data_IF_278785144479
#
_entry.id   IF_278785144479
#
_cell.length_a   1.000
_cell.length_b   1.000
_cell.length_c   1.000
_cell.angle_alpha   90.00
_cell.angle_beta   90.00
_cell.angle_gamma   90.00
#
_symmetry.space_group_name_H-M   'P 1'
#
loop_
_entity.id
_entity.type
_entity.pdbx_description
1 polymer ?
#
# COMPACT_ATOMS: atom_id res chain seq x y z
N UNK A 1 -12.24 71.29 -15.98
CA UNK A 1 -12.43 70.36 -17.30
C UNK A 1 -13.22 69.69 -16.78
N UNK A 2 -14.63 69.31 -16.87
CA UNK A 2 -15.98 68.69 -15.97
C UNK A 2 -16.20 67.28 -15.98
N UNK A 3 -17.10 66.96 -14.83
CA UNK A 3 -17.75 65.92 -14.90
C UNK A 3 -18.68 65.36 -15.98
N UNK A 4 -18.78 64.37 -16.28
CA UNK A 4 -20.29 63.60 -17.28
C UNK A 4 -20.66 62.29 -16.20
N UNK A 5 -21.89 62.79 -15.30
CA UNK A 5 -23.02 61.74 -14.93
C UNK A 5 -23.56 61.37 -16.34
N UNK A 6 -23.79 60.31 -17.02
CA UNK A 6 -25.51 59.57 -16.01
C UNK A 6 -25.91 58.69 -17.07
N UNK A 7 -26.45 57.09 -16.63
CA UNK A 7 -27.71 56.52 -16.60
C UNK A 7 -28.81 55.96 -18.11
N UNK A 8 -28.63 54.82 -17.64
CA UNK A 8 -29.58 53.61 -17.90
C UNK A 8 -29.98 53.13 -20.08
N UNK A 9 -29.96 51.87 -19.13
CA UNK A 9 -30.65 51.04 -20.26
C UNK A 9 -30.24 50.15 -20.95
N UNK A 10 -30.05 48.84 -20.78
CA UNK A 10 -31.47 47.92 -21.43
C UNK A 10 -31.21 46.74 -20.82
N UNK A 11 -32.26 46.25 -19.49
CA UNK A 11 -33.19 45.03 -19.71
C UNK A 11 -31.94 43.88 -19.40
N UNK A 12 -32.77 42.85 -18.73
CA UNK A 12 -34.03 42.48 -17.74
C UNK A 12 -33.50 41.10 -17.55
N UNK A 13 -33.82 40.88 -15.98
CA UNK A 13 -34.64 39.04 -15.90
C UNK A 13 -33.91 37.63 -16.21
N UNK A 14 -33.63 37.28 -14.99
CA UNK A 14 -34.34 35.87 -14.76
C UNK A 14 -33.84 35.62 -13.32
N UNK A 15 -34.78 36.00 -12.14
CA UNK A 15 -34.40 35.39 -10.56
C UNK A 15 -34.84 34.08 -10.74
N UNK A 16 -34.31 33.24 -9.93
CA UNK A 16 -34.79 32.04 -9.36
C UNK A 16 -34.96 31.26 -10.13
N UNK A 17 -34.30 29.50 -9.82
CA UNK A 17 -34.63 28.67 -9.30
C UNK A 17 -34.27 27.52 -9.79
N UNK A 18 -33.79 26.37 -9.16
CA UNK A 18 -33.54 24.96 -9.83
C UNK A 18 -32.29 24.69 -10.51
N UNK A 19 -31.49 23.59 -10.15
CA UNK A 19 -31.43 22.50 -9.44
C UNK A 19 -30.23 22.41 -9.24
N UNK A 20 -30.15 21.12 -8.02
CA UNK A 20 -29.15 20.65 -7.75
C UNK A 20 -28.83 19.49 -8.46
N UNK A 21 -27.35 19.42 -9.26
CA UNK A 21 -26.66 18.91 -9.53
C UNK A 21 -24.97 18.73 -9.14
N UNK A 22 -24.85 18.75 -8.34
CA UNK A 22 -23.89 18.06 -7.34
C UNK A 22 -23.71 16.38 -8.02
N UNK A 23 -23.47 17.15 -9.26
CA UNK A 23 -22.45 15.39 -10.23
C UNK A 23 -22.19 14.45 -9.05
N UNK A 24 -22.95 13.56 -8.67
CA UNK A 24 -22.33 12.18 -7.89
C UNK A 24 -21.05 11.92 -8.63
N UNK A 25 -19.87 12.20 -8.84
CA UNK A 25 -19.09 11.70 -9.33
C UNK A 25 -18.86 10.34 -8.92
N UNK A 26 -18.73 9.27 -10.24
CA UNK A 26 -18.33 7.91 -9.48
C UNK A 26 -17.10 7.38 -9.65
N UNK A 27 -16.14 8.66 -8.74
CA UNK A 27 -14.89 8.44 -8.46
C UNK A 27 -14.62 7.80 -7.07
N UNK A 28 -14.89 6.86 -6.56
CA UNK A 28 -14.71 5.93 -5.66
C UNK A 28 -13.12 6.06 -5.39
N UNK A 29 -12.08 7.40 -5.09
CA UNK A 29 -11.03 7.28 -4.85
C UNK A 29 -10.41 6.68 -3.28
N UNK A 30 -9.92 5.41 -3.67
CA UNK A 30 -9.80 4.56 -2.39
C UNK A 30 -9.33 5.10 -1.20
N UNK A 31 -9.46 5.65 -0.17
CA UNK A 31 -9.15 6.92 0.71
C UNK A 31 -9.70 6.21 2.07
N UNK A 32 -8.80 6.77 2.86
CA UNK A 32 -9.00 5.86 4.05
C UNK A 32 -10.48 6.68 4.43
N UNK A 33 -10.99 5.53 5.15
CA UNK A 33 -12.42 6.13 5.89
C UNK A 33 -11.49 7.81 7.20
N UNK A 34 -12.42 8.59 7.78
CA UNK A 34 -12.37 9.91 7.80
C UNK A 34 -11.57 9.95 9.10
N UNK A 35 -12.30 8.50 9.70
CA UNK A 35 -12.06 8.68 11.45
C UNK A 35 -10.72 7.62 11.57
N UNK A 36 -10.42 6.65 10.37
CA UNK A 36 -8.94 6.36 10.31
C UNK A 36 -8.08 7.25 9.92
N UNK A 37 -8.08 8.04 9.00
CA UNK A 37 -7.43 9.27 8.10
C UNK A 37 -7.22 10.65 9.39
N UNK A 38 -8.11 10.58 10.42
CA UNK A 38 -7.65 11.63 11.48
C UNK A 38 -6.44 10.99 12.54
N UNK A 39 -6.80 9.63 12.83
CA UNK A 39 -6.03 8.71 13.53
C UNK A 39 -4.65 8.84 12.77
N UNK A 40 -4.50 9.06 11.67
CA UNK A 40 -3.25 8.67 10.82
C UNK A 40 -2.10 10.06 11.05
N UNK A 41 -3.18 10.97 10.76
CA UNK A 41 -2.91 12.27 10.59
C UNK A 41 -1.63 12.73 12.63
N UNK A 42 -2.67 12.21 13.51
CA UNK A 42 -2.44 12.84 14.65
C UNK A 42 -1.12 11.57 14.73
N UNK A 43 -0.53 10.43 14.27
CA UNK A 43 -0.01 9.79 14.41
C UNK A 43 0.42 9.10 15.54
N UNK A 44 -1.84 8.97 15.78
CA UNK A 44 -2.05 7.48 16.60
C UNK A 44 -2.28 6.24 16.01
N UNK A 45 -1.45 5.69 15.27
CA UNK A 45 -0.78 4.46 14.11
C UNK A 45 -1.83 3.28 15.03
N UNK A 46 -1.81 2.89 16.01
CA UNK A 46 -1.93 1.76 17.30
C UNK A 46 -3.44 1.28 16.94
N UNK A 47 -4.13 3.07 17.27
CA UNK A 47 -5.58 3.21 17.22
C UNK A 47 -6.45 3.15 15.98
N UNK A 48 -5.39 3.72 14.68
CA UNK A 48 -5.97 3.70 13.26
C UNK A 48 -5.88 1.83 13.31
N UNK A 49 -4.85 1.24 13.40
CA UNK A 49 -4.74 0.19 13.37
C UNK A 49 -5.72 -0.91 13.84
N UNK A 50 -6.16 -0.72 15.01
CA UNK A 50 -6.87 -1.14 15.59
C UNK A 50 -9.13 -1.14 14.85
N UNK A 51 -8.77 0.21 14.46
CA UNK A 51 -9.88 0.38 13.85
C UNK A 51 -10.05 -0.02 12.36
N UNK A 52 -9.05 0.28 11.75
CA UNK A 52 -9.10 -0.47 10.28
C UNK A 52 -9.33 -1.95 10.41
N UNK A 53 -8.64 -3.17 11.40
CA UNK A 53 -9.86 -4.15 11.51
C UNK A 53 -11.07 -4.54 11.47
N UNK A 54 -11.78 -3.65 12.07
CA UNK A 54 -13.27 -3.46 12.01
C UNK A 54 -13.99 -3.61 10.82
N UNK A 55 -13.16 -2.95 9.62
CA UNK A 55 -13.65 -2.47 8.21
C UNK A 55 -13.86 -3.82 7.44
N UNK A 56 -14.62 -4.18 6.16
CA UNK A 56 -14.17 -4.87 5.29
C UNK A 56 -13.19 -5.50 4.22
N UNK A 57 -12.65 -5.77 4.48
CA UNK A 57 -11.09 -6.51 3.90
C UNK A 57 -11.06 -6.60 2.82
N UNK A 58 -10.62 -4.67 2.59
CA UNK A 58 -9.59 -4.70 0.99
C UNK A 58 -8.82 -4.48 0.33
N UNK A 59 -7.96 -4.67 -0.07
CA UNK A 59 -6.46 -4.96 -0.64
C UNK A 59 -6.19 -3.11 0.25
N UNK A 60 -6.88 -1.98 -0.29
CA UNK A 60 -6.66 -0.77 0.71
C UNK A 60 -6.59 -0.94 1.58
N UNK A 61 -7.34 -0.86 2.50
CA UNK A 61 -7.96 -1.00 4.26
C UNK A 61 -6.79 -2.13 4.76
N UNK A 62 -6.54 -3.23 4.04
CA UNK A 62 -5.15 -4.57 4.64
C UNK A 62 -3.71 -3.12 4.23
N UNK A 63 -3.93 -3.07 3.25
CA UNK A 63 -2.09 -1.67 3.14
C UNK A 63 -2.38 -1.31 4.38
N UNK A 64 -3.41 -0.08 4.50
CA UNK A 64 -3.03 0.71 5.80
C UNK A 64 -3.12 0.26 6.82
N UNK A 65 -3.52 -0.94 7.23
CA UNK A 65 -3.16 -1.46 8.50
C UNK A 65 -2.12 -1.82 8.85
N UNK A 66 -1.48 -2.71 7.55
CA UNK A 66 0.21 -3.23 7.73
C UNK A 66 0.74 -1.61 7.70
N UNK A 67 0.57 -0.61 6.84
CA UNK A 67 1.50 0.55 7.71
C UNK A 67 1.57 1.14 9.03
N UNK A 68 -0.19 1.25 9.43
CA UNK A 68 -0.23 1.41 10.68
C UNK A 68 0.63 0.73 11.83
N UNK A 69 0.58 -0.88 11.09
CA UNK A 69 1.52 -1.81 12.00
C UNK A 69 2.39 -1.15 11.95
N UNK A 70 3.23 -1.00 11.00
CA UNK A 70 5.20 -0.82 11.07
C UNK A 70 5.19 0.09 11.76
N UNK A 71 4.23 1.51 11.34
CA UNK A 71 4.51 2.40 12.09
C UNK A 71 4.11 3.05 13.45
N UNK A 72 3.84 1.87 13.96
CA UNK A 72 3.18 1.44 15.57
C UNK A 72 4.21 0.59 16.12
N UNK A 73 5.15 -0.36 15.64
CA UNK A 73 5.97 -1.04 16.08
C UNK A 73 5.63 -2.67 16.21
N UNK A 74 4.40 -2.70 15.26
CA UNK A 74 3.35 -4.20 15.42
C UNK A 74 4.45 -5.15 14.03
N UNK A 75 5.28 -5.57 13.74
CA UNK A 75 6.32 -5.40 12.90
C UNK A 75 5.62 -6.82 12.35
N UNK A 76 5.30 -8.01 13.51
CA UNK A 76 5.21 -9.45 12.87
C UNK A 76 3.70 -9.23 12.56
N UNK A 77 2.94 -8.78 12.99
CA UNK A 77 1.32 -8.06 12.24
C UNK A 77 1.32 -7.61 11.05
N UNK A 78 2.01 -6.56 10.87
CA UNK A 78 2.52 -6.33 9.66
C UNK A 78 2.98 -7.08 8.18
N UNK A 79 3.97 -8.00 8.61
CA UNK A 79 4.82 -9.38 7.93
C UNK A 79 3.09 -10.27 7.64
N UNK A 80 2.45 -10.60 8.43
CA UNK A 80 1.66 -11.82 8.43
C UNK A 80 0.58 -11.12 7.24
N UNK A 81 0.32 -9.82 7.62
CA UNK A 81 -0.82 -8.98 6.80
C UNK A 81 -0.31 -9.00 5.19
N UNK A 82 0.91 -8.96 4.77
CA UNK A 82 1.84 -8.69 3.28
C UNK A 82 1.53 -10.32 3.15
N UNK A 83 2.25 -11.28 3.87
CA UNK A 83 1.88 -12.47 3.19
C UNK A 83 0.67 -13.07 2.56
N UNK A 84 -0.41 -12.54 3.73
CA UNK A 84 -1.49 -13.50 2.89
C UNK A 84 -2.30 -12.59 1.69
N UNK A 85 -1.83 -11.10 1.45
CA UNK A 85 -1.86 -10.00 0.80
C UNK A 85 -1.35 -10.88 -0.71
N UNK A 86 0.05 -10.62 -0.42
CA UNK A 86 1.08 -11.21 -1.75
C UNK A 86 1.50 -12.06 -1.99
N UNK A 87 1.14 -13.26 -1.26
CA UNK A 87 1.96 -14.41 -1.59
C UNK A 87 0.68 -15.78 -2.28
N UNK A 88 1.17 -15.95 -2.59
CA UNK A 88 0.63 -17.70 -2.72
C UNK A 88 0.43 -18.83 -2.00
N UNK A 89 -0.76 -18.81 -1.60
CA UNK A 89 -0.93 -19.64 -0.20
C UNK A 89 -0.36 -21.13 -0.23
N UNK A 90 0.27 -21.10 0.76
CA UNK A 90 1.27 -22.56 1.27
C UNK A 90 2.88 -22.12 0.41
N UNK A 91 3.07 -21.28 0.13
CA UNK A 91 4.23 -20.97 -0.61
C UNK A 91 5.51 -19.80 0.14
N UNK A 92 6.01 -19.65 -0.43
CA UNK A 92 7.26 -18.20 -0.23
C UNK A 92 6.87 -17.49 -1.51
N UNK A 93 6.40 -17.45 -3.16
CA UNK A 93 6.48 -16.94 -4.08
C UNK A 93 5.29 -15.58 -4.11
N UNK A 94 5.63 -14.40 -4.57
CA UNK A 94 5.10 -13.22 -4.61
C UNK A 94 4.35 -13.55 -5.64
N UNK A 95 2.87 -13.08 -6.04
CA UNK A 95 1.96 -12.82 -6.65
C UNK A 95 2.36 -11.87 -8.07
N UNK A 96 3.10 -12.20 -9.12
CA UNK A 96 3.09 -11.78 -10.13
C UNK A 96 2.26 -10.22 -10.86
N UNK A 97 1.21 -10.02 -10.17
CA UNK A 97 0.18 -9.17 -10.85
C UNK A 97 0.01 -8.32 -9.40
N UNK A 98 0.87 -8.72 -8.31
CA UNK A 98 0.51 -7.55 -6.67
C UNK A 98 1.86 -5.90 -7.12
N UNK A 99 0.75 -4.94 -7.11
CA UNK A 99 1.47 -3.78 -6.84
C UNK A 99 2.85 -3.78 -6.15
N UNK A 100 3.60 -3.02 -7.20
CA UNK A 100 4.95 -2.69 -6.78
C UNK A 100 5.07 -2.29 -5.23
N UNK A 101 4.17 -1.29 -5.05
CA UNK A 101 4.07 -0.28 -3.47
C UNK A 101 3.97 -1.52 -2.30
N UNK A 102 3.20 -2.55 -2.62
CA UNK A 102 2.63 -3.41 -1.58
C UNK A 102 3.99 -4.20 -1.30
N UNK A 103 4.81 -4.55 -2.63
CA UNK A 103 6.27 -5.59 -2.11
C UNK A 103 6.81 -4.29 -1.87
N UNK A 104 6.80 -3.16 -1.72
CA UNK A 104 8.46 -2.68 -1.05
C UNK A 104 7.78 -2.14 0.49
N UNK A 105 6.40 -1.88 0.53
CA UNK A 105 6.02 -2.16 2.08
C UNK A 105 6.43 -3.60 2.61
N UNK A 106 6.14 -4.45 2.22
CA UNK A 106 6.52 -5.79 2.61
C UNK A 106 8.20 -5.72 3.02
N UNK A 107 8.19 -5.31 1.93
CA UNK A 107 10.30 -5.55 1.90
C UNK A 107 10.67 -4.25 3.38
N UNK A 108 10.02 -3.74 3.44
CA UNK A 108 10.35 -2.37 5.01
C UNK A 108 10.12 -3.36 5.67
N UNK A 109 8.45 -3.99 6.04
CA UNK A 109 8.18 -4.96 6.92
C UNK A 109 9.52 -6.20 7.48
N UNK A 110 9.67 -6.46 6.66
CA UNK A 110 10.93 -7.79 6.62
C UNK A 110 12.13 -7.00 6.84
N UNK A 111 12.42 -6.10 6.71
CA UNK A 111 14.03 -5.62 7.16
C UNK A 111 13.84 -4.71 8.34
N UNK A 112 12.47 -4.58 8.92
CA UNK A 112 12.51 -3.66 10.27
C UNK A 112 12.39 -5.48 11.49
N UNK A 113 11.88 -6.30 10.91
CA UNK A 113 12.13 -7.46 11.39
C UNK A 113 13.91 -8.22 11.68
N UNK A 114 14.59 -7.49 10.95
CA UNK A 114 15.98 -7.43 10.85
C UNK A 114 16.39 -8.54 10.14
N UNK A 115 15.61 -9.17 8.64
CA UNK A 115 15.74 -10.01 7.29
C UNK A 115 16.08 -8.93 6.15
N UNK A 116 17.31 -8.27 6.32
CA UNK A 116 17.61 -7.38 5.21
C UNK A 116 18.15 -8.48 3.80
N UNK A 117 18.42 -9.55 3.76
CA UNK A 117 18.52 -10.80 2.77
C UNK A 117 16.81 -10.85 2.19
N UNK A 118 16.03 -11.16 3.01
CA UNK A 118 14.40 -11.54 2.86
C UNK A 118 13.75 -10.00 1.71
N UNK A 119 14.30 -9.14 2.80
CA UNK A 119 14.21 -7.55 2.14
C UNK A 119 14.50 -7.26 0.62
N UNK A 120 15.54 -7.80 0.12
CA UNK A 120 16.58 -7.35 -0.99
C UNK A 120 15.45 -8.78 -2.22
N UNK A 121 15.06 -9.82 -1.40
CA UNK A 121 14.68 -10.66 -2.35
C UNK A 121 13.00 -10.48 -2.67
N UNK A 122 12.22 -9.32 -1.68
CA UNK A 122 10.97 -9.42 -2.21
C UNK A 122 11.35 -8.00 -3.37
N UNK A 123 12.51 -6.81 -3.05
CA UNK A 123 12.70 -5.84 -3.84
C UNK A 123 13.20 -5.80 -4.99
N UNK A 124 13.48 -7.43 -5.30
CA UNK A 124 14.04 -7.32 -6.95
C UNK A 124 12.40 -8.13 -7.64
N UNK A 125 11.52 -8.43 -6.64
CA UNK A 125 10.40 -8.79 -7.68
C UNK A 125 9.35 -7.42 -8.14
N UNK A 126 10.22 -6.32 -7.64
CA UNK A 126 9.51 -5.06 -8.00
C UNK A 126 9.88 -4.51 -9.55
N UNK A 127 9.19 -4.25 -9.79
CA UNK A 127 8.93 -4.18 -11.89
C UNK A 127 9.43 -2.36 -12.30
N UNK A 128 9.16 -1.58 -11.59
CA UNK A 128 9.51 -0.48 -11.47
C UNK A 128 10.69 -0.39 -11.02
N UNK A 129 11.90 0.59 -11.85
CA UNK A 129 13.22 0.59 -11.25
C UNK A 129 13.49 2.01 -10.88
N UNK A 130 12.38 2.94 -11.06
CA UNK A 130 12.19 4.43 -10.24
C UNK A 130 11.67 4.36 -9.06
N UNK A 131 11.05 3.33 -8.33
CA UNK A 131 9.94 3.13 -7.62
C UNK A 131 11.36 3.83 -5.69
N UNK A 132 10.96 4.81 -5.66
CA UNK A 132 12.25 6.09 -5.13
C UNK A 132 11.71 5.19 -3.40
N UNK A 133 11.17 4.52 -3.41
CA UNK A 133 11.41 3.90 -2.04
C UNK A 133 11.84 2.30 -2.10
N UNK A 134 12.05 1.54 -3.37
CA UNK A 134 12.52 0.63 -3.33
C UNK A 134 13.80 0.54 -3.40
N UNK A 135 14.17 1.89 -3.83
CA UNK A 135 16.05 2.18 -4.17
C UNK A 135 16.51 2.77 -2.99
N UNK A 136 15.43 3.43 -2.12
CA UNK A 136 15.89 4.24 -0.50
C UNK A 136 16.24 2.93 0.20
N UNK A 137 15.45 2.00 -0.05
CA UNK A 137 15.49 0.69 0.90
C UNK A 137 16.69 -0.11 0.62
N UNK A 138 16.96 0.00 -0.83
CA UNK A 138 18.34 -1.09 -1.57
C UNK A 138 19.47 -0.11 -1.22
N UNK A 139 19.44 1.04 -0.77
CA UNK A 139 20.38 2.05 -0.81
C UNK A 139 20.36 1.95 0.99
N UNK A 140 19.69 1.77 1.49
CA UNK A 140 20.10 1.40 3.10
C UNK A 140 20.55 0.62 3.38
N UNK A 141 20.29 -0.57 2.84
CA UNK A 141 20.62 -1.86 3.16
C UNK A 141 22.24 -1.75 2.80
N UNK A 142 22.25 -1.29 0.98
CA UNK A 142 23.92 -0.85 1.04
C UNK A 142 24.82 -0.11 2.04
N UNK A 143 24.46 0.67 2.39
CA UNK A 143 24.85 1.84 3.13
C UNK A 143 25.52 0.59 4.99
N UNK A 144 24.54 0.16 5.06
CA UNK A 144 24.37 -0.62 6.28
C UNK A 144 25.46 -1.86 6.04
N UNK A 145 25.91 -2.44 4.99
CA UNK A 145 26.42 -3.63 4.28
C UNK A 145 27.58 -3.11 4.12
N UNK A 146 28.03 -1.72 4.07
CA UNK A 146 29.07 -1.32 3.87
C UNK A 146 29.81 -0.30 5.48
N UNK A 147 29.08 -0.92 6.57
CA UNK A 147 29.66 -0.85 7.86
C UNK A 147 29.97 -2.07 8.28
N UNK A 148 29.53 -3.07 7.64
CA UNK A 148 30.18 -4.54 8.55
C UNK A 148 31.50 -4.50 7.97
N UNK A 149 32.20 -5.41 9.08
CA UNK A 149 33.54 -5.99 8.69
C UNK A 149 33.73 -6.61 7.72
N UNK A 150 34.52 -6.71 6.93
CA UNK A 150 35.00 -7.68 5.96
C UNK A 150 34.51 -8.81 5.44
N UNK A 151 34.95 -10.09 6.81
CA UNK A 151 33.90 -11.31 6.88
C UNK A 151 32.71 -11.19 7.00
N UNK A 152 32.37 -10.39 7.30
CA UNK A 152 30.44 -10.13 7.76
C UNK A 152 29.97 -10.21 6.79
N UNK A 153 30.50 -8.79 5.99
CA UNK A 153 29.87 -8.65 4.72
C UNK A 153 30.00 -9.56 3.32
N UNK A 154 31.26 -10.49 3.76
CA UNK A 154 30.91 -11.64 2.39
C UNK A 154 30.33 -12.65 3.10
N UNK A 155 30.12 -13.08 4.59
CA UNK A 155 29.43 -14.26 5.09
C UNK A 155 27.90 -14.11 4.73
N UNK A 156 27.33 -12.66 4.59
CA UNK A 156 26.43 -12.16 4.50
C UNK A 156 25.81 -12.43 2.92
N UNK A 157 27.18 -11.72 2.09
CA UNK A 157 26.92 -12.08 0.57
C UNK A 157 26.85 -13.12 -0.37
N UNK A 158 27.53 -13.86 0.41
CA UNK A 158 27.73 -15.27 -0.27
C UNK A 158 26.48 -16.42 0.70
N UNK A 159 26.01 -16.49 2.03
CA UNK A 159 25.31 -17.21 2.29
C UNK A 159 23.98 -16.82 2.98
N UNK A 160 24.01 -15.85 2.80
CA UNK A 160 22.53 -14.95 2.50
C UNK A 160 22.14 -15.19 4.29
N UNK A 161 23.07 -15.27 5.13
CA UNK A 161 22.90 -15.23 7.06
C UNK A 161 22.98 -13.75 7.18
N UNK A 162 21.43 -13.19 7.64
CA UNK A 162 21.29 -12.00 8.31
C UNK A 162 21.79 -12.23 9.82
N UNK A 163 22.92 -10.87 10.24
CA UNK A 163 23.50 -11.12 11.51
C UNK A 163 22.60 -10.95 12.58
N UNK A 164 22.61 -11.36 13.20
CA UNK A 164 22.04 -11.43 14.73
C UNK A 164 21.85 -10.41 15.15
N UNK A 165 20.09 -10.03 15.69
CA UNK A 165 19.99 -8.72 15.87
C UNK A 165 20.31 -7.32 14.79
N UNK A 166 20.23 -7.87 13.41
CA UNK A 166 20.56 -6.42 12.58
C UNK A 166 19.82 -5.73 12.31
N UNK A 167 20.37 -4.03 12.89
CA UNK A 167 19.12 -3.31 12.62
C UNK A 167 19.54 -2.34 11.30
N UNK A 168 19.23 -2.44 10.43
CA UNK A 168 19.25 -1.05 9.03
C UNK A 168 19.04 0.02 9.23
N UNK A 169 19.52 1.14 9.28
CA UNK A 169 18.69 2.47 10.00
C UNK A 169 17.96 2.87 8.33
N UNK A 170 16.96 3.43 8.60
CA UNK A 170 16.19 3.76 7.55
C UNK A 170 15.68 4.52 7.89
N UNK A 171 15.84 5.90 7.22
CA UNK A 171 14.81 7.77 7.21
C UNK A 171 14.05 7.41 6.59
N UNK A 172 13.10 6.84 6.06
CA UNK A 172 11.95 7.03 5.66
C UNK A 172 10.75 7.01 6.14
N UNK A 173 9.70 7.62 5.78
CA UNK A 173 8.69 7.32 6.20
C UNK A 173 7.50 5.42 5.83
N UNK A 174 8.08 5.28 7.29
CA UNK A 174 8.06 3.41 7.47
C UNK A 174 6.68 3.48 6.51
N UNK A 175 6.53 2.89 5.11
CA UNK A 175 5.37 2.51 4.35
C UNK A 175 4.33 3.91 3.58
N UNK A 176 3.84 3.22 2.61
CA UNK A 176 2.65 4.80 2.07
C UNK A 176 1.44 3.93 1.69
N UNK A 177 0.87 5.27 2.16
CA UNK A 177 -0.97 4.18 2.15
C UNK A 177 -1.43 4.12 0.70
N UNK A 178 -0.94 5.04 -0.15
CA UNK A 178 -1.54 5.27 -0.95
C UNK A 178 -1.18 3.82 -2.34
N UNK A 179 -2.30 3.44 -2.92
CA UNK A 179 -2.34 2.60 -4.26
C UNK A 179 -2.33 3.68 -5.53
N UNK A 180 -1.36 3.67 -6.11
CA UNK A 180 -1.04 4.56 -7.31
C UNK A 180 -2.34 4.59 -8.27
N UNK A 181 -2.82 5.10 -9.03
CA UNK A 181 -3.77 5.14 -10.09
C UNK A 181 -3.87 4.23 -11.12
N UNK A 182 -2.82 3.84 -11.61
CA UNK A 182 -2.43 2.85 -12.74
C UNK A 182 -3.01 1.16 -11.72
N UNK A 183 -2.96 0.89 -10.81
CA UNK A 183 -3.36 -0.29 -10.39
C UNK A 183 -5.23 -0.38 -9.94
N UNK A 184 -5.25 0.74 -10.23
CA UNK A 184 -7.20 0.69 -10.17
C UNK A 184 -8.30 0.08 -10.91
N UNK A 185 -7.26 0.41 -12.42
CA UNK A 185 -7.72 0.11 -13.60
C UNK A 185 -7.48 -1.34 -14.04
N UNK A 186 -6.70 -1.96 -12.91
CA UNK A 186 -6.78 -3.43 -13.61
C UNK A 186 -7.09 -4.30 -12.42
N UNK A 187 -7.37 -3.58 -11.34
CA UNK A 187 -8.55 -4.10 -10.29
C UNK A 187 -9.90 -4.69 -10.93
N UNK A 188 -10.67 -3.10 -11.73
CA UNK A 188 -11.85 -3.24 -12.66
C UNK A 188 -12.30 -4.23 -13.15
N UNK A 189 -11.09 -4.72 -13.76
CA UNK A 189 -11.21 -5.74 -15.03
C UNK A 189 -10.90 -7.00 -15.44
N UNK A 190 -10.65 -7.52 -13.88
CA UNK A 190 -10.54 -8.82 -13.47
C UNK A 190 -11.95 -9.47 -13.02
N UNK A 191 -12.54 -10.14 -14.80
CA UNK A 191 -13.56 -10.44 -14.05
C UNK A 191 -13.69 -12.05 -13.33
N UNK A 192 -14.45 -11.57 -11.95
CA UNK A 192 -14.70 -13.21 -11.35
C UNK A 192 -15.25 -13.73 -11.65
N UNK A 193 -14.14 -14.59 -12.00
CA UNK A 193 -14.54 -15.91 -12.63
C UNK A 193 -14.92 -17.03 -11.57
N UNK A 194 -16.59 -17.05 -11.84
CA UNK A 194 -17.10 -18.04 -10.92
C UNK A 194 -16.62 -19.29 -11.33
N UNK A 195 -16.49 -19.54 -10.15
CA UNK A 195 -16.18 -21.13 -9.93
C UNK A 195 -17.42 -21.92 -9.53
N UNK A 196 -17.87 -22.43 -10.67
CA UNK A 196 -18.72 -23.24 -10.80
C UNK A 196 -18.50 -24.58 -10.10
N UNK A 197 -19.38 -25.18 -9.18
CA UNK A 197 -19.38 -26.25 -8.07
C UNK A 197 -19.58 -27.53 -9.26
N UNK A 198 -18.69 -28.56 -9.02
CA UNK A 198 -18.27 -29.47 -9.94
C UNK A 198 -19.52 -30.67 -9.38
N UNK A 199 -20.20 -31.20 -10.40
CA UNK A 199 -21.45 -32.04 -10.32
C UNK A 199 -20.37 -33.41 -9.55
N UNK A 200 -21.01 -33.63 -8.48
CA UNK A 200 -20.77 -34.85 -7.79
C UNK A 200 -21.75 -36.10 -8.65
N UNK A 201 -20.65 -37.41 -8.98
CA UNK A 201 -20.77 -38.49 -9.97
C UNK A 201 -22.29 -39.29 -8.65
N UNK A 202 -22.80 -39.77 -9.61
CA UNK A 202 -23.62 -40.87 -9.35
C UNK A 202 -23.49 -42.11 -8.39
N UNK A 203 -23.83 -42.32 -6.94
CA UNK A 203 -23.20 -43.80 -6.97
C UNK A 203 -23.65 -45.05 -7.84
N UNK A 204 -23.44 -45.94 -8.63
CA UNK A 204 -23.69 -47.20 -9.53
C UNK A 204 -24.16 -47.94 -8.16
N UNK A 205 -25.57 -48.70 -8.17
CA UNK A 205 -25.82 -49.64 -7.71
C UNK A 205 -25.68 -50.72 -8.50
N UNK A 206 -25.19 -51.95 -7.60
CA UNK A 206 -25.59 -53.03 -8.52
C UNK A 206 -24.29 -53.88 -8.03
#
# INVERSE_FOLDING_TARGET
>A
MSQTCSIDSIARTLVTAATNHSATSPASSQSLPDPARRLVANGEYAKAYDLLQTLPHSTYVRNAMAVCAIRSGRIDQAISIYRDLLLIPGTTILRKESPDLLKVNFAIAVLLKGLPSGALDILDEVKDPIQISAVRVKSAIRQWSNSLSFWRRWDWKINRIDPVGCQVPIELELGNFELGEFYVAVQTSIPKTSVTPKPTAPKLAA
#
